data_IF_462158219539
#
_entry.id   IF_462158219539
#
_cell.length_a   1.000
_cell.length_b   1.000
_cell.length_c   1.000
_cell.angle_alpha   90.00
_cell.angle_beta   90.00
_cell.angle_gamma   90.00
#
_symmetry.space_group_name_H-M   'P 1'
#
loop_
_entity.id
_entity.type
_entity.pdbx_description
1 polymer ?
#
# COMPACT_ATOMS: atom_id res chain seq x y z
N UNK A 1 -9.51 2.70 15.98
CA UNK A 1 -9.65 1.78 15.49
C UNK A 1 -8.54 0.59 15.39
N UNK A 2 -8.62 -0.65 15.75
CA UNK A 2 -8.03 -1.74 16.03
C UNK A 2 -7.46 -2.32 14.98
N UNK A 3 -6.78 -3.10 14.22
CA UNK A 3 -6.36 -4.37 13.39
C UNK A 3 -5.70 -5.51 14.43
N UNK A 4 -5.60 -6.76 13.82
CA UNK A 4 -4.32 -7.46 14.46
C UNK A 4 -3.31 -7.11 13.53
N UNK A 5 -3.56 -6.80 12.58
CA UNK A 5 -2.37 -6.64 11.04
C UNK A 5 -2.68 -5.17 10.56
N UNK A 6 -1.48 -4.39 11.10
CA UNK A 6 -1.79 -3.42 9.75
C UNK A 6 -0.58 -3.27 8.44
N UNK A 7 -0.74 -3.30 7.30
CA UNK A 7 0.01 -2.89 6.36
C UNK A 7 0.09 -1.77 5.90
N UNK A 8 1.04 -0.98 5.74
CA UNK A 8 1.26 0.95 5.05
C UNK A 8 1.73 0.27 4.02
N UNK A 9 0.85 0.97 2.96
CA UNK A 9 1.18 0.49 1.27
C UNK A 9 0.62 -0.46 0.90
N UNK A 10 -0.51 -0.38 -0.43
CA UNK A 10 -1.20 -1.22 -0.58
C UNK A 10 -0.30 -1.43 -2.44
N UNK A 11 0.89 -1.39 -2.00
CA UNK A 11 1.74 -1.66 -3.52
C UNK A 11 2.19 -3.38 -3.87
N UNK A 12 3.34 -3.46 -4.37
CA UNK A 12 3.04 -4.92 -4.63
C UNK A 12 3.59 -5.98 -3.38
N UNK A 13 4.12 -5.05 -2.40
CA UNK A 13 4.83 -5.79 -1.35
C UNK A 13 3.19 -6.17 -0.20
N UNK A 14 2.34 -4.76 -0.22
CA UNK A 14 1.54 -5.11 0.92
C UNK A 14 0.61 -5.81 0.57
N UNK A 15 0.21 -5.82 -0.80
CA UNK A 15 -0.84 -6.91 -1.58
C UNK A 15 -0.62 -7.88 -1.61
N UNK A 16 0.78 -8.51 -1.75
CA UNK A 16 1.22 -9.88 -1.95
C UNK A 16 1.26 -10.23 -0.23
N UNK A 17 2.20 -9.27 0.74
CA UNK A 17 1.53 -10.01 1.97
C UNK A 17 0.30 -10.18 2.68
N UNK A 18 -0.38 -9.64 2.29
CA UNK A 18 -2.30 -9.74 2.93
C UNK A 18 -2.84 -10.90 2.41
N UNK A 19 -2.45 -11.20 0.85
CA UNK A 19 -2.72 -12.89 -0.11
C UNK A 19 -2.12 -13.38 0.53
N UNK A 20 -0.93 -13.51 1.11
CA UNK A 20 -0.27 -14.64 1.53
C UNK A 20 -0.44 -14.88 2.96
N UNK A 21 -0.68 -14.11 3.96
CA UNK A 21 -1.37 -14.53 4.99
C UNK A 21 -2.67 -14.98 5.31
N UNK A 22 -4.12 -14.39 4.22
CA UNK A 22 -5.50 -14.85 3.99
C UNK A 22 -5.35 -16.09 3.64
N UNK A 23 -4.25 -16.73 2.62
CA UNK A 23 -4.13 -17.77 2.20
C UNK A 23 -3.99 -18.67 3.05
N UNK A 24 -2.98 -18.55 4.37
CA UNK A 24 -2.51 -19.27 5.35
C UNK A 24 -3.98 -19.13 6.56
N UNK A 25 -4.27 -18.24 6.80
CA UNK A 25 -5.46 -18.54 7.37
C UNK A 25 -6.42 -16.88 7.47
N UNK A 26 -7.47 -17.59 7.34
CA UNK A 26 -8.68 -16.83 6.43
C UNK A 26 -9.16 -16.38 7.80
N UNK A 27 -8.88 -16.20 8.87
CA UNK A 27 -9.71 -15.60 10.03
C UNK A 27 -8.84 -14.36 10.70
N UNK A 28 -7.72 -13.88 10.00
CA UNK A 28 -7.10 -12.72 10.25
C UNK A 28 -7.53 -11.52 10.10
N UNK A 29 -7.76 -10.83 10.83
CA UNK A 29 -8.20 -9.42 10.85
C UNK A 29 -7.17 -8.29 9.99
N UNK A 30 -6.90 -8.25 9.15
CA UNK A 30 -5.76 -7.39 8.30
C UNK A 30 -6.97 -6.19 7.50
N UNK A 31 -6.02 -4.95 7.94
CA UNK A 31 -6.53 -3.69 7.12
C UNK A 31 -4.79 -3.46 5.99
N UNK A 32 -4.90 -2.66 5.06
CA UNK A 32 -3.81 -2.01 4.29
C UNK A 32 -4.46 -0.61 4.22
N UNK A 33 -3.49 0.00 4.31
CA UNK A 33 -3.65 1.86 4.72
C UNK A 33 -2.97 1.92 3.25
N UNK A 34 -4.00 2.80 2.21
CA UNK A 34 -2.98 2.97 1.10
C UNK A 34 -4.14 4.21 0.60
N UNK A 35 -3.23 5.21 -0.06
CA UNK A 35 -3.95 6.68 -0.30
C UNK A 35 -4.53 6.72 -1.94
N UNK A 36 -3.88 5.68 -2.63
CA UNK A 36 -3.94 5.81 -4.20
C UNK A 36 -5.27 4.74 -4.83
N UNK A 37 -5.58 5.31 -6.19
CA UNK A 37 -6.80 4.73 -6.63
C UNK A 37 -6.29 3.78 -7.32
N UNK A 38 -5.08 3.96 -7.87
CA UNK A 38 -4.60 3.07 -8.95
C UNK A 38 -3.38 1.93 -8.23
N UNK A 39 -3.10 0.91 -8.32
CA UNK A 39 -2.16 0.13 -8.73
C UNK A 39 -1.29 -0.26 -9.88
N UNK A 40 -0.37 -0.19 -9.88
CA UNK A 40 1.05 0.18 -10.79
C UNK A 40 2.01 -1.19 -11.11
N UNK A 41 1.82 -2.06 -11.60
CA UNK A 41 3.00 -3.10 -12.40
C UNK A 41 4.26 -2.35 -13.19
N UNK A 42 4.81 -1.37 -12.26
CA UNK A 42 6.37 -0.52 -12.22
C UNK A 42 7.00 -0.95 -13.14
N UNK A 43 7.33 -2.20 -13.04
CA UNK A 43 7.97 -3.30 -14.06
C UNK A 43 7.85 -3.16 -16.09
N UNK A 44 6.67 -2.70 -15.85
CA UNK A 44 6.02 -2.35 -17.24
C UNK A 44 6.40 -1.39 -17.95
N UNK A 45 6.96 0.00 -16.96
CA UNK A 45 7.46 1.52 -17.64
C UNK A 45 8.59 1.43 -18.16
N UNK A 46 9.53 0.20 -18.20
CA UNK A 46 10.36 0.64 -18.98
C UNK A 46 9.76 -0.26 -20.73
N UNK A 47 8.84 -1.27 -20.43
CA UNK A 47 8.54 -1.37 -22.20
C UNK A 47 7.88 -0.22 -22.50
N UNK A 48 7.00 0.73 -22.08
CA UNK A 48 6.10 1.45 -22.22
C UNK A 48 7.36 3.17 -22.75
N UNK A 49 8.34 3.39 -22.12
CA UNK A 49 9.18 3.99 -22.57
C UNK A 49 9.89 3.60 -24.07
N UNK A 50 10.29 2.19 -24.44
CA UNK A 50 10.19 1.43 -25.79
C UNK A 50 9.23 1.65 -26.65
N UNK A 51 7.82 1.77 -26.08
CA UNK A 51 6.82 1.81 -27.06
C UNK A 51 6.46 0.55 -27.53
N UNK A 52 6.66 -0.57 -26.47
CA UNK A 52 6.46 -2.02 -26.64
C UNK A 52 5.09 -2.34 -25.88
N UNK A 53 4.71 -1.30 -24.82
CA UNK A 53 3.22 -1.34 -23.97
C UNK A 53 2.70 0.04 -23.86
N UNK A 54 1.47 -0.01 -23.89
CA UNK A 54 0.74 1.13 -23.16
C UNK A 54 0.42 1.37 -22.35
N UNK A 55 0.24 2.78 -21.82
CA UNK A 55 0.66 2.77 -20.12
C UNK A 55 -0.51 2.51 -19.10
N UNK A 56 -1.94 1.70 -20.46
CA UNK A 56 -3.03 1.59 -19.63
C UNK A 56 -2.44 0.00 -19.21
N UNK A 57 -2.00 -0.52 -20.18
CA UNK A 57 -1.77 -2.16 -19.49
C UNK A 57 -0.56 -2.45 -18.53
N UNK A 58 -0.30 -1.10 -17.32
CA UNK A 58 0.55 -1.76 -16.59
C UNK A 58 -0.36 -0.57 -15.36
N UNK A 59 -1.62 -0.75 -15.17
CA UNK A 59 -2.14 0.27 -14.29
C UNK A 59 -3.52 -1.09 -14.13
N UNK A 60 -4.50 -0.60 -12.74
CA UNK A 60 -5.52 -1.18 -12.12
C UNK A 60 -6.06 -0.43 -10.98
N UNK A 61 -6.91 -0.28 -11.42
CA UNK A 61 -7.72 0.51 -10.18
C UNK A 61 -7.37 -0.54 -8.82
N UNK A 62 -7.29 -0.07 -8.01
CA UNK A 62 -6.66 -0.78 -6.47
C UNK A 62 -7.95 -1.71 -5.80
N UNK A 63 -8.96 -1.27 -6.47
CA UNK A 63 -10.38 -2.00 -5.56
C UNK A 63 -9.96 -3.68 -6.36
N UNK A 64 -9.75 -3.44 -7.24
CA UNK A 64 -9.66 -4.75 -8.44
C UNK A 64 -8.28 -5.41 -8.10
N UNK A 65 -7.35 -5.42 -7.73
CA UNK A 65 -6.29 -6.23 -6.82
C UNK A 65 -6.21 -5.95 -5.38
N UNK A 66 -6.64 -5.48 -4.37
CA UNK A 66 -6.68 -5.98 -3.13
C UNK A 66 -7.96 -7.30 -2.89
N UNK A 67 -6.93 -7.89 -1.97
CA UNK A 67 -7.74 -8.91 -1.33
C UNK A 67 -9.15 -8.91 -0.95
N UNK A 68 -10.31 -9.70 -0.98
CA UNK A 68 -11.05 -9.39 -0.85
C UNK A 68 -11.70 -9.47 1.02
N UNK A 69 -10.97 -9.50 1.59
CA UNK A 69 -11.25 -9.89 3.37
C UNK A 69 -9.89 -9.36 3.91
N UNK A 70 -9.55 -7.94 3.17
CA UNK A 70 -8.84 -7.39 3.59
C UNK A 70 -9.69 -5.81 3.95
N UNK A 71 -9.51 -4.82 5.43
CA UNK A 71 -9.99 -3.64 5.26
C UNK A 71 -9.51 -2.37 4.41
N UNK A 72 -9.54 -2.38 3.31
CA UNK A 72 -8.77 -1.21 2.78
C UNK A 72 -9.04 0.01 3.18
N UNK A 73 -8.18 0.78 3.97
CA UNK A 73 -8.27 2.53 4.84
C UNK A 73 -7.98 3.03 3.75
N UNK A 74 -8.86 4.03 2.97
CA UNK A 74 -7.85 4.71 1.83
C UNK A 74 -7.80 6.10 2.81
N UNK A 75 -6.23 6.30 2.98
CA UNK A 75 -5.29 7.33 3.27
C UNK A 75 -3.66 7.03 3.73
N UNK A 76 -3.14 8.33 3.56
CA UNK A 76 -2.16 7.99 3.87
C UNK A 76 -1.52 8.63 5.51
N UNK A 77 -0.35 7.62 5.76
CA UNK A 77 0.02 7.38 7.12
C UNK A 77 0.74 8.38 7.18
N UNK A 78 0.58 9.54 7.92
CA UNK A 78 1.47 10.76 8.34
C UNK A 78 2.96 10.29 9.40
N UNK A 79 2.47 9.50 10.25
CA UNK A 79 3.39 9.50 11.46
C UNK A 79 3.54 8.05 12.03
N UNK A 80 4.15 7.49 12.57
CA UNK A 80 4.33 6.07 13.20
C UNK A 80 4.97 6.10 14.94
N UNK A 81 3.74 5.73 15.47
CA UNK A 81 4.15 5.27 16.94
C UNK A 81 4.18 4.26 17.16
N UNK A 82 5.59 3.53 17.25
CA UNK A 82 5.97 1.94 17.36
C UNK A 82 5.69 1.74 18.90
N UNK A 83 6.31 2.42 19.76
CA UNK A 83 6.02 2.22 21.59
C UNK A 83 4.36 2.25 21.58
N UNK A 84 3.57 2.84 20.82
CA UNK A 84 2.05 2.63 21.22
C UNK A 84 1.09 1.68 20.70
N UNK A 85 1.89 0.72 19.41
CA UNK A 85 1.55 0.56 18.65
C UNK A 85 0.51 0.25 17.57
N UNK A 86 0.91 1.91 16.89
CA UNK A 86 -0.32 2.86 16.06
C UNK A 86 0.58 3.57 15.02
N UNK A 87 -0.30 3.89 14.12
CA UNK A 87 -0.06 5.25 12.99
C UNK A 87 -1.09 5.98 13.42
N UNK A 88 -0.54 7.45 12.58
CA UNK A 88 -1.55 8.01 12.63
C UNK A 88 -1.93 8.57 11.00
N UNK A 89 -2.60 8.90 10.53
CA UNK A 89 -3.12 9.35 9.15
C UNK A 89 -2.98 11.13 8.73
N UNK A 90 -2.83 11.10 7.53
CA UNK A 90 -3.04 12.78 7.56
C UNK A 90 -4.09 13.47 7.88
N UNK A 91 -5.35 13.10 7.81
CA UNK A 91 -6.30 13.34 8.63
C UNK A 91 -6.60 13.67 9.69
N UNK A 92 -5.92 12.80 10.89
CA UNK A 92 -5.53 12.87 12.28
C UNK A 92 -6.04 11.63 13.04
N UNK A 93 -6.89 10.26 11.96
CA UNK A 93 -7.19 8.79 12.17
C UNK A 93 -5.73 8.64 13.22
N UNK A 94 -6.26 7.99 14.26
CA UNK A 94 -5.09 7.15 14.65
C UNK A 94 -5.86 5.84 14.50
N UNK A 95 -5.19 5.27 13.90
CA UNK A 95 -5.13 3.15 13.97
C UNK A 95 -4.20 2.68 14.78
N UNK A 96 -4.53 1.53 15.51
CA UNK A 96 -3.56 0.76 16.32
C UNK A 96 -3.62 -0.92 15.52
N UNK A 97 -2.55 -1.19 15.68
CA UNK A 97 -2.45 -2.73 15.56
C UNK A 97 -1.42 -3.85 16.52
N UNK A 98 -1.75 -5.04 16.35
CA UNK A 98 -0.98 -6.21 17.18
C UNK A 98 0.35 -6.27 16.43
N UNK A 99 0.40 -6.28 15.03
CA UNK A 99 1.17 -6.58 14.07
C UNK A 99 1.38 -5.58 13.06
N UNK A 100 2.64 -4.94 12.45
CA UNK A 100 2.60 -3.63 11.58
C UNK A 100 3.78 -4.84 10.27
N UNK A 101 3.20 -4.34 8.89
CA UNK A 101 4.09 -4.65 7.69
C UNK A 101 4.29 -3.58 7.35
N UNK A 102 5.28 -3.02 7.08
CA UNK A 102 5.69 -1.62 6.51
C UNK A 102 6.39 -1.95 4.99
N UNK A 103 5.37 -1.21 4.14
CA UNK A 103 5.79 -1.57 2.89
C UNK A 103 5.04 -0.36 1.96
N UNK A 104 5.53 0.73 2.23
CA UNK A 104 5.21 2.15 1.51
C UNK A 104 6.02 2.01 -0.13
N UNK A 105 7.37 1.05 -0.42
CA UNK A 105 7.74 1.70 -1.17
C UNK A 105 9.03 2.46 -0.78
N UNK A 106 9.42 3.23 -2.08
CA UNK A 106 10.23 4.05 -2.14
C UNK A 106 9.33 5.30 -2.49
N UNK A 107 10.10 6.85 -2.05
CA UNK A 107 9.57 8.07 -2.65
C UNK A 107 10.61 8.36 -3.80
N UNK A 108 9.90 8.81 -5.35
CA UNK A 108 11.48 9.86 -5.84
C UNK A 108 11.38 10.89 -5.56
N UNK A 109 12.59 11.28 -5.58
CA UNK A 109 13.03 12.89 -5.00
C UNK A 109 13.31 13.25 -6.49
N UNK A 110 12.52 14.08 -7.36
CA UNK A 110 12.58 14.50 -8.17
C UNK A 110 13.77 16.05 -7.84
N UNK A 111 12.81 16.79 -6.74
CA UNK A 111 13.27 17.87 -6.18
C UNK A 111 14.84 17.74 -5.77
N UNK A 112 15.13 16.87 -5.46
CA UNK A 112 16.97 16.59 -5.53
C UNK A 112 18.17 17.24 -6.67
N UNK A 113 16.88 17.32 -7.78
CA UNK A 113 17.77 17.92 -9.09
C UNK A 113 17.21 19.16 -9.50
N UNK A 114 17.97 20.24 -9.60
CA UNK A 114 17.75 21.34 -9.61
C UNK A 114 17.12 21.46 -11.47
N UNK A 115 16.00 22.02 -11.61
CA UNK A 115 15.15 21.95 -13.04
C UNK A 115 14.44 20.76 -13.48
N UNK A 116 14.40 19.61 -12.40
CA UNK A 116 13.15 18.81 -12.60
C UNK A 116 12.04 19.33 -11.65
#
# INVERSE_FOLDING_TARGET
MHHQIVIVGGGSGGISAASSLLKRNTSLDIAIIEPSDVHYYQPGWTMVGGGIFHAQQTHRPMHSVMPSRVKHIKGAVATFQPDDNAVTLEDGTKISYTFMIVSPGLKLNWAGIEGL
#
